data_IF_843603158763
#
_entry.id   IF_843603158763
#
_cell.length_a   1.000
_cell.length_b   1.000
_cell.length_c   1.000
_cell.angle_alpha   90.00
_cell.angle_beta   90.00
_cell.angle_gamma   90.00
#
_symmetry.space_group_name_H-M   'P 1'
#
loop_
_entity.id
_entity.type
_entity.pdbx_description
1 polymer ?
#
# COMPACT_ATOMS: atom_id res chain seq x y z
N UNK A 1 6.47 -24.57 -11.12
CA UNK A 1 5.65 -24.95 -9.89
C UNK A 1 4.71 -23.92 -9.49
N UNK A 2 4.48 -23.10 -9.08
CA UNK A 2 4.07 -22.23 -8.79
C UNK A 2 3.59 -21.02 -9.74
N UNK A 3 3.45 -21.50 -11.03
CA UNK A 3 3.24 -20.58 -12.00
C UNK A 3 1.14 -20.71 -12.27
N UNK A 4 0.91 -21.51 -12.00
CA UNK A 4 -0.12 -22.19 -11.94
C UNK A 4 -1.14 -21.77 -10.25
N UNK A 5 -0.45 -21.06 -9.28
CA UNK A 5 -1.10 -20.71 -8.35
C UNK A 5 -1.62 -19.23 -7.71
N UNK A 6 -2.30 -18.66 -7.34
CA UNK A 6 -2.88 -17.76 -6.96
C UNK A 6 -1.48 -17.12 -5.89
N UNK A 7 -1.22 -15.98 -6.26
CA UNK A 7 -0.33 -15.05 -5.19
C UNK A 7 -1.70 -14.64 -4.22
N UNK A 8 -0.77 -15.17 -2.63
CA UNK A 8 -1.63 -14.03 -1.97
C UNK A 8 -0.40 -13.09 -1.11
N UNK A 9 -1.03 -12.03 -1.11
CA UNK A 9 -0.28 -10.67 -0.47
C UNK A 9 -0.42 -10.61 0.80
N UNK A 10 0.83 -10.34 1.81
CA UNK A 10 0.62 -10.28 3.16
C UNK A 10 0.93 -8.88 3.81
N UNK A 11 0.65 -8.51 4.56
CA UNK A 11 0.99 -7.26 5.59
C UNK A 11 0.75 -7.50 6.85
N UNK A 12 1.51 -6.94 7.81
CA UNK A 12 1.39 -6.85 9.42
C UNK A 12 0.71 -5.60 10.02
N UNK A 13 0.00 -5.86 10.93
CA UNK A 13 -0.44 -4.93 11.54
C UNK A 13 -0.33 -5.15 13.07
N UNK A 14 0.01 -4.38 13.85
CA UNK A 14 -0.63 -4.42 15.44
C UNK A 14 -2.07 -4.27 16.04
N UNK A 15 -2.70 -3.46 14.69
CA UNK A 15 -4.27 -3.11 15.32
C UNK A 15 -5.01 -3.45 14.35
N UNK A 16 -5.80 -4.60 14.22
CA UNK A 16 -6.66 -4.82 13.10
C UNK A 16 -7.67 -3.94 12.93
N UNK A 17 -8.29 -3.47 13.80
CA UNK A 17 -9.25 -2.46 13.65
C UNK A 17 -8.57 -0.98 12.39
N UNK A 18 -7.68 -0.58 13.45
CA UNK A 18 -6.66 0.62 12.13
C UNK A 18 -6.43 0.16 10.87
N UNK A 19 -5.98 -1.64 10.90
CA UNK A 19 -5.75 -1.68 9.48
C UNK A 19 -6.89 -1.87 8.46
N UNK A 20 -8.29 -2.18 9.59
CA UNK A 20 -9.43 -2.36 8.28
C UNK A 20 -9.90 -1.21 8.07
N UNK A 21 -10.09 0.04 8.93
CA UNK A 21 -10.41 1.45 8.77
C UNK A 21 -9.65 1.78 7.54
N UNK A 22 -8.03 1.75 7.23
CA UNK A 22 -7.00 2.23 6.46
C UNK A 22 -7.18 1.53 4.73
N UNK A 23 -6.66 0.13 5.09
CA UNK A 23 -7.00 -1.02 3.96
C UNK A 23 -8.40 -0.60 3.59
N UNK A 24 -10.00 -1.19 3.71
CA UNK A 24 -10.90 -0.96 3.69
C UNK A 24 -11.48 0.49 3.37
N UNK A 25 -11.31 1.19 4.42
CA UNK A 25 -11.74 2.65 4.68
C UNK A 25 -11.05 3.68 3.73
N UNK A 26 -9.55 4.04 3.85
CA UNK A 26 -8.56 4.63 2.71
C UNK A 26 -8.41 4.25 1.80
N UNK A 27 -7.96 3.16 1.44
CA UNK A 27 -7.70 2.49 0.09
C UNK A 27 -8.79 1.63 -0.93
N UNK A 28 -9.92 1.43 -0.23
CA UNK A 28 -11.27 1.05 -0.47
C UNK A 28 -11.59 -0.34 -1.23
N UNK A 29 -10.57 -1.30 -0.14
CA UNK A 29 -10.52 -2.47 -0.93
C UNK A 29 -11.89 -3.23 0.20
N UNK A 30 -12.04 -4.31 -0.42
CA UNK A 30 -13.63 -5.33 -0.22
C UNK A 30 -12.67 -5.98 0.81
N UNK A 31 -13.65 -5.92 2.33
CA UNK A 31 -13.26 -7.44 3.35
C UNK A 31 -13.94 -8.31 2.84
N UNK A 32 -13.08 -9.34 3.11
CA UNK A 32 -13.69 -10.59 2.64
C UNK A 32 -13.80 -11.37 3.83
N UNK A 33 -12.87 -11.24 4.68
CA UNK A 33 -12.64 -11.91 6.28
C UNK A 33 -12.24 -11.41 7.18
N UNK A 34 -12.54 -11.60 8.13
CA UNK A 34 -12.31 -10.72 9.24
C UNK A 34 -12.28 -11.96 10.19
N UNK A 35 -11.08 -12.48 11.31
CA UNK A 35 -10.63 -12.97 12.57
C UNK A 35 -10.16 -12.17 13.56
N UNK A 36 -9.67 -13.01 14.78
CA UNK A 36 -9.05 -11.96 15.61
C UNK A 36 -7.71 -11.87 15.50
N UNK A 37 -6.80 -13.53 14.26
CA UNK A 37 -5.68 -13.05 13.83
C UNK A 37 -5.19 -12.08 12.64
N UNK A 38 -6.40 -12.30 11.54
CA UNK A 38 -6.49 -11.17 10.17
C UNK A 38 -7.41 -10.74 9.65
N UNK A 39 -7.43 -9.67 8.99
CA UNK A 39 -8.05 -9.33 7.94
C UNK A 39 -7.80 -9.42 6.47
N UNK A 40 -8.67 -9.90 5.67
CA UNK A 40 -8.71 -10.19 4.32
C UNK A 40 -9.13 -9.53 3.38
N UNK A 41 -8.83 -9.18 2.90
CA UNK A 41 -9.44 -8.28 1.49
C UNK A 41 -8.92 -8.55 0.43
N UNK A 42 -9.76 -8.64 -0.32
CA UNK A 42 -9.76 -8.83 -2.10
C UNK A 42 -9.30 -7.36 -2.60
N UNK A 43 -8.23 -7.74 -3.09
CA UNK A 43 -7.12 -6.64 -3.88
C UNK A 43 -7.44 -6.73 -5.76
N UNK A 44 -8.23 -6.36 -6.07
CA UNK A 44 -8.53 -6.90 -7.89
C UNK A 44 -8.09 -7.97 -8.39
N UNK A 45 -9.17 -9.00 -7.62
CA UNK A 45 -8.25 -10.32 -7.21
C UNK A 45 -7.44 -10.97 -7.12
N UNK A 46 -6.56 -10.29 -6.41
CA UNK A 46 -5.41 -10.79 -5.45
C UNK A 46 -6.14 -10.70 -3.83
N UNK A 47 -5.75 -12.08 -3.03
CA UNK A 47 -6.42 -11.70 -1.45
C UNK A 47 -4.96 -10.97 -0.91
N UNK A 48 -5.15 -10.04 -0.24
CA UNK A 48 -3.78 -9.48 0.56
C UNK A 48 -5.14 -9.76 2.10
N UNK A 49 -3.55 -10.51 2.68
CA UNK A 49 -4.16 -10.75 4.30
C UNK A 49 -3.47 -9.72 4.98
N UNK A 50 -3.45 -8.90 6.15
CA UNK A 50 -3.05 -7.95 7.08
C UNK A 50 -3.68 -9.14 8.29
N UNK A 51 -2.52 -9.57 8.94
CA UNK A 51 -1.79 -10.43 10.06
C UNK A 51 -1.71 -9.62 11.32
N UNK A 52 -2.48 -9.98 11.86
CA UNK A 52 -1.55 -9.39 13.74
C UNK A 52 -0.57 -9.86 13.74
N UNK A 53 0.52 -8.64 14.46
CA UNK A 53 1.78 -9.18 15.23
C UNK A 53 1.76 -8.61 16.67
N UNK A 54 2.79 -8.41 17.19
CA UNK A 54 3.31 -8.20 18.45
C UNK A 54 3.78 -6.77 17.81
N UNK A 55 4.45 -6.57 17.16
CA UNK A 55 5.40 -5.20 16.51
C UNK A 55 6.12 -4.86 14.97
N UNK A 56 5.45 -4.21 14.21
CA UNK A 56 6.08 -4.25 13.18
C UNK A 56 7.51 -3.48 12.86
N UNK A 57 8.34 -3.91 12.51
CA UNK A 57 9.82 -3.38 12.28
C UNK A 57 9.41 -2.10 11.41
N UNK A 58 9.13 -2.15 10.88
CA UNK A 58 8.65 -0.47 9.84
C UNK A 58 10.43 -0.86 9.01
N UNK A 59 9.43 -1.37 8.28
CA UNK A 59 10.37 -1.74 7.13
C UNK A 59 10.87 -0.30 6.01
N UNK A 60 12.52 -0.18 5.32
CA UNK A 60 12.55 1.02 4.71
C UNK A 60 12.73 0.39 2.80
N UNK A 61 11.26 -0.48 2.76
CA UNK A 61 11.63 -0.52 1.53
C UNK A 61 9.64 -1.10 1.29
N UNK A 62 9.47 -0.95 0.13
CA UNK A 62 8.06 -1.59 -0.11
C UNK A 62 7.64 -2.80 0.48
N UNK A 63 6.19 -2.80 0.64
CA UNK A 63 6.00 -4.00 1.14
C UNK A 63 5.05 -4.80 0.02
N UNK A 64 4.17 -3.67 -0.05
CA UNK A 64 3.08 -3.47 -0.85
C UNK A 64 3.09 -2.55 -2.08
N UNK A 65 2.54 -2.87 -3.73
CA UNK A 65 2.32 -2.22 -4.44
C UNK A 65 1.60 -2.04 -5.21
N UNK A 66 0.85 -0.70 -5.70
CA UNK A 66 0.18 -0.69 -7.02
C UNK A 66 0.10 -0.22 -8.01
N UNK A 67 0.03 -0.76 -9.18
CA UNK A 67 0.11 -0.03 -10.58
C UNK A 67 -1.18 0.63 -10.63
N UNK A 68 -1.04 1.81 -11.02
CA UNK A 68 -2.21 2.84 -11.34
C UNK A 68 -2.20 3.84 -12.44
N UNK A 69 -3.20 4.33 -12.97
CA UNK A 69 -3.20 4.73 -14.52
C UNK A 69 -3.02 6.16 -14.26
N UNK A 70 -3.02 6.73 -13.01
CA UNK A 70 -3.37 7.95 -12.76
C UNK A 70 -2.47 8.32 -11.82
N UNK A 71 -1.31 8.66 -11.24
CA UNK A 71 -0.52 8.19 -10.00
C UNK A 71 -0.81 9.57 -9.92
N UNK A 72 -1.25 10.67 -10.08
CA UNK A 72 -1.38 12.39 -9.26
C UNK A 72 -2.99 11.83 -8.55
N UNK A 73 -3.94 11.58 -10.04
CA UNK A 73 -5.41 11.59 -8.93
C UNK A 73 -5.45 10.52 -8.22
N UNK A 74 -4.84 9.60 -7.96
CA UNK A 74 -4.44 8.48 -7.06
C UNK A 74 -3.72 9.07 -5.34
N UNK A 75 -2.81 9.93 -5.82
CA UNK A 75 -2.10 10.57 -4.41
C UNK A 75 -3.43 11.49 -4.28
N UNK A 76 -3.79 12.49 -4.67
CA UNK A 76 -4.75 13.33 -4.58
C UNK A 76 -6.13 12.51 -3.67
N UNK A 77 -6.48 11.34 -4.52
CA UNK A 77 -7.36 10.42 -3.78
C UNK A 77 -7.26 10.20 -2.10
N UNK A 78 -5.78 10.12 -1.89
CA UNK A 78 -5.28 9.64 -0.57
C UNK A 78 -4.98 10.83 0.43
N UNK A 79 -4.38 11.85 -0.56
CA UNK A 79 -4.43 13.21 0.36
C UNK A 79 -6.15 13.62 0.81
N UNK A 80 -7.15 13.79 0.15
CA UNK A 80 -8.40 13.98 0.58
C UNK A 80 -8.56 12.60 1.43
N UNK A 81 -8.33 11.81 2.10
CA UNK A 81 -8.09 10.98 3.08
C UNK A 81 -7.32 11.14 4.43
N UNK A 82 -6.11 12.43 4.33
CA UNK A 82 -5.48 12.59 5.13
C UNK A 82 -4.02 11.57 5.26
N UNK A 83 -4.04 11.11 3.83
CA UNK A 83 -2.63 10.41 3.72
C UNK A 83 -1.97 11.23 2.69
N UNK A 84 -0.66 11.53 3.21
CA UNK A 84 0.21 12.58 2.91
C UNK A 84 1.56 11.58 2.24
N UNK A 85 2.09 11.39 0.90
CA UNK A 85 3.10 11.05 0.37
C UNK A 85 4.19 10.80 1.62
N UNK A 86 5.24 10.11 1.16
CA UNK A 86 6.44 10.18 2.15
C UNK A 86 7.49 10.64 0.99
N UNK A 87 8.11 11.51 2.18
CA UNK A 87 9.22 12.27 1.01
C UNK A 87 10.45 11.82 1.64
N UNK A 88 12.03 11.42 0.96
CA UNK A 88 12.96 11.08 1.34
C UNK A 88 14.19 11.94 0.73
N UNK A 89 15.10 12.30 1.66
CA UNK A 89 15.78 13.63 1.80
C UNK A 89 17.08 12.85 0.56
N UNK A 90 17.27 14.16 -0.40
CA UNK A 90 17.86 13.50 -1.68
C UNK A 90 17.65 12.93 -2.65
N UNK A 91 16.36 12.74 -2.55
CA UNK A 91 15.53 11.86 -3.85
C UNK A 91 14.39 12.91 -4.46
N UNK A 92 14.40 12.66 -6.09
CA UNK A 92 14.32 14.56 -6.47
C UNK A 92 12.39 13.90 -6.58
N UNK A 93 11.50 13.91 -5.57
CA UNK A 93 10.05 13.68 -5.97
C UNK A 93 9.35 15.32 -6.15
N UNK A 94 8.24 15.34 -7.24
CA UNK A 94 7.53 16.17 -7.46
C UNK A 94 6.63 16.79 -6.14
N UNK A 95 5.17 17.06 -6.69
CA UNK A 95 4.01 17.44 -5.83
C UNK A 95 3.34 16.13 -5.47
N UNK A 96 3.37 15.51 -6.02
CA UNK A 96 2.76 14.55 -5.55
C UNK A 96 3.65 12.96 -4.95
N UNK A 97 4.52 13.98 -4.73
CA UNK A 97 5.79 12.72 -4.16
C UNK A 97 6.32 11.78 -5.20
N UNK A 98 6.46 11.72 -6.33
CA UNK A 98 6.46 11.12 -7.08
C UNK A 98 7.82 10.96 -7.58
N UNK A 99 8.91 10.30 -7.68
CA UNK A 99 10.23 10.08 -8.63
C UNK A 99 9.98 9.49 -9.82
N UNK A 100 10.53 10.10 -10.55
CA UNK A 100 10.70 9.57 -12.19
C UNK A 100 11.79 8.51 -12.24
N UNK A 101 11.58 6.90 -12.42
CA UNK A 101 12.59 6.45 -12.76
C UNK A 101 13.06 6.08 -13.74
N UNK A 102 14.28 6.04 -14.44
CA UNK A 102 15.29 6.30 -15.84
C UNK A 102 14.27 6.14 -17.08
N UNK A 103 13.61 4.89 -16.88
CA UNK A 103 12.70 4.31 -17.49
C UNK A 103 11.63 5.38 -17.98
N UNK A 104 11.29 5.79 -16.98
CA UNK A 104 9.98 6.80 -16.86
C UNK A 104 8.82 6.85 -16.19
N UNK A 105 9.32 5.38 -15.54
CA UNK A 105 8.26 5.18 -14.64
C UNK A 105 8.34 5.69 -13.10
N UNK A 106 7.03 6.24 -12.72
CA UNK A 106 6.77 7.26 -11.78
C UNK A 106 6.36 6.45 -10.32
N UNK A 107 6.99 6.94 -9.64
CA UNK A 107 6.48 6.04 -7.97
C UNK A 107 6.68 7.01 -6.87
N UNK A 108 5.67 6.69 -6.22
CA UNK A 108 5.24 7.68 -4.83
C UNK A 108 5.02 6.48 -3.81
N UNK A 109 5.33 6.96 -2.53
CA UNK A 109 5.50 6.31 -1.32
C UNK A 109 4.45 6.57 -0.80
N UNK A 110 4.13 5.78 0.23
CA UNK A 110 3.00 6.50 1.44
C UNK A 110 2.88 5.14 3.02
N UNK A 111 2.91 5.62 3.43
CA UNK A 111 2.55 4.51 4.74
C UNK A 111 1.37 4.23 5.46
N UNK A 112 0.98 2.61 5.84
CA UNK A 112 -0.07 2.63 6.54
C UNK A 112 0.41 2.49 7.62
N UNK A 113 -0.72 2.05 9.32
CA UNK A 113 -1.05 2.95 10.48
C UNK A 113 -0.02 2.40 11.31
N UNK A 114 0.83 1.43 10.86
CA UNK A 114 1.86 0.50 11.26
C UNK A 114 3.10 0.90 10.93
N UNK A 115 3.05 1.58 9.67
CA UNK A 115 4.27 2.29 9.28
C UNK A 115 5.28 1.39 8.47
N UNK A 116 4.39 0.64 7.84
CA UNK A 116 4.77 -0.35 6.64
C UNK A 116 4.77 0.52 5.79
N UNK A 117 5.86 0.27 4.44
CA UNK A 117 6.12 1.30 3.61
C UNK A 117 5.38 0.90 2.16
N UNK A 118 4.23 1.51 1.40
CA UNK A 118 3.69 0.71 0.09
C UNK A 118 4.00 2.25 -0.94
N UNK A 119 3.73 1.35 -1.81
CA UNK A 119 3.95 1.89 -3.11
C UNK A 119 2.39 2.58 -4.32
N UNK A 120 2.86 3.34 -5.11
CA UNK A 120 2.05 3.52 -5.93
C UNK A 120 2.58 4.08 -7.45
N UNK A 121 2.42 2.99 -8.37
CA UNK A 121 3.34 2.70 -10.09
C UNK A 121 2.75 3.38 -10.71
N UNK A 122 3.39 4.47 -11.78
CA UNK A 122 2.21 4.50 -13.32
C UNK A 122 3.49 4.53 -14.21
N UNK A 123 3.03 3.41 -15.15
CA UNK A 123 3.91 3.06 -16.52
C UNK A 123 4.38 3.98 -16.96
N UNK A 124 5.58 4.43 -17.70
CA UNK A 124 5.78 5.28 -18.65
C UNK A 124 4.78 5.58 -19.68
#
# INVERSE_FOLDING_TARGET
>A
MLSDADLVAFAASTDLDAAEAFYGGVLGLELVASTSFAKVFDAHGTQLRVTRVDAVAGAAYTVLGWRVDDLDAAVAALRARGVEPLRYDGMAQDESGAWTAPGGSRIAWFADPDGNTLSLQQAP
#
